data_IF_518739893780
#
_entry.id   IF_518739893780
#
_cell.length_a   1.000
_cell.length_b   1.000
_cell.length_c   1.000
_cell.angle_alpha   90.00
_cell.angle_beta   90.00
_cell.angle_gamma   90.00
#
_symmetry.space_group_name_H-M   'P 1'
#
loop_
_entity.id
_entity.type
_entity.pdbx_description
1 polymer ?
#
# COMPACT_ATOMS: atom_id res chain seq x y z
N UNK A 1 -1.05 6.27 51.04
CA UNK A 1 -1.05 7.28 49.60
C UNK A 1 0.05 8.58 49.31
N UNK A 2 0.59 8.52 50.11
CA UNK A 2 1.75 9.47 49.87
C UNK A 2 2.62 9.73 48.33
N UNK A 3 3.10 8.21 48.00
CA UNK A 3 4.25 7.83 47.70
C UNK A 3 3.67 7.96 45.93
N UNK A 4 2.24 7.51 45.67
CA UNK A 4 1.67 7.33 44.18
C UNK A 4 1.50 8.68 43.74
N UNK A 5 0.79 10.04 44.66
CA UNK A 5 1.02 11.44 44.35
C UNK A 5 2.06 11.62 43.94
N UNK A 6 3.28 11.09 44.36
CA UNK A 6 4.51 12.21 43.91
C UNK A 6 5.19 11.49 42.89
N UNK A 7 4.97 10.39 42.56
CA UNK A 7 5.43 9.32 41.33
C UNK A 7 4.46 10.57 40.11
N UNK A 8 3.42 10.41 40.13
CA UNK A 8 2.51 11.28 39.34
C UNK A 8 2.71 12.86 38.58
N UNK A 9 3.18 13.31 40.09
CA UNK A 9 3.58 15.00 39.82
C UNK A 9 5.21 14.58 38.82
N UNK A 10 5.70 13.55 38.98
CA UNK A 10 7.11 13.56 38.95
C UNK A 10 7.28 13.06 37.14
N UNK A 11 6.38 12.26 36.87
CA UNK A 11 5.33 12.33 35.35
C UNK A 11 5.07 12.99 34.43
N UNK A 12 4.30 14.08 35.32
CA UNK A 12 3.19 14.98 34.84
C UNK A 12 4.66 16.32 34.55
N UNK A 13 5.83 16.44 35.26
CA UNK A 13 6.63 17.45 35.51
C UNK A 13 7.80 17.14 34.42
N UNK A 14 8.06 15.94 34.14
CA UNK A 14 8.68 15.27 32.79
C UNK A 14 8.38 15.82 31.50
N UNK A 15 6.87 15.43 31.45
CA UNK A 15 5.93 16.11 30.13
C UNK A 15 6.16 17.27 29.76
N UNK A 16 5.92 17.54 30.70
CA UNK A 16 5.76 19.30 30.56
C UNK A 16 6.80 20.08 29.94
N UNK A 17 8.07 19.70 30.05
CA UNK A 17 9.66 20.49 29.86
C UNK A 17 9.95 19.66 28.24
N UNK A 18 9.52 18.34 28.30
CA UNK A 18 10.04 17.96 26.33
C UNK A 18 8.63 17.95 25.77
N UNK A 19 7.67 18.26 25.77
CA UNK A 19 6.27 18.42 25.06
C UNK A 19 6.34 19.23 23.83
N UNK A 20 7.16 20.73 23.95
CA UNK A 20 7.36 21.20 23.03
C UNK A 20 8.11 21.09 21.89
N UNK A 21 9.39 20.33 22.21
CA UNK A 21 10.06 19.78 20.92
C UNK A 21 9.94 18.56 20.61
N UNK A 22 8.93 17.52 21.03
CA UNK A 22 8.55 16.59 20.48
C UNK A 22 7.67 16.62 19.75
N UNK A 23 6.70 17.61 20.16
CA UNK A 23 5.09 18.02 19.64
C UNK A 23 5.83 18.18 18.08
N UNK A 24 7.00 19.24 18.35
CA UNK A 24 7.24 19.38 16.72
C UNK A 24 7.92 18.59 15.95
N UNK A 25 8.55 17.75 16.01
CA UNK A 25 9.29 16.85 15.61
C UNK A 25 8.12 15.64 15.03
N UNK A 26 6.94 15.30 15.53
CA UNK A 26 6.06 14.55 15.31
C UNK A 26 5.10 14.78 14.48
N UNK A 27 4.76 16.28 14.49
CA UNK A 27 4.04 17.16 13.47
C UNK A 27 4.76 17.19 12.43
N UNK A 28 6.10 17.44 12.44
CA UNK A 28 7.03 17.47 11.08
C UNK A 28 6.62 15.61 10.31
N UNK A 29 7.27 14.92 11.80
CA UNK A 29 7.40 13.16 10.88
C UNK A 29 5.80 12.85 10.37
N UNK A 30 5.12 13.10 10.85
CA UNK A 30 3.47 13.12 10.66
C UNK A 30 3.22 13.61 8.79
N UNK A 31 3.34 14.90 9.26
CA UNK A 31 3.32 15.99 7.93
C UNK A 31 3.79 15.26 6.59
N UNK A 32 5.10 15.10 7.07
CA UNK A 32 5.88 14.28 6.16
C UNK A 32 5.58 12.87 5.46
N UNK A 33 5.10 11.91 6.71
CA UNK A 33 4.40 10.64 6.49
C UNK A 33 3.63 11.22 5.09
N UNK A 34 2.58 11.87 6.00
CA UNK A 34 1.11 12.21 5.19
C UNK A 34 1.27 12.70 4.10
N UNK A 35 2.09 13.43 3.45
CA UNK A 35 2.39 13.84 2.65
C UNK A 35 2.40 12.52 1.27
N UNK A 36 3.88 12.37 1.76
CA UNK A 36 4.29 10.71 0.99
C UNK A 36 2.90 9.97 0.86
N UNK A 37 2.03 9.72 2.20
CA UNK A 37 1.32 8.69 1.46
C UNK A 37 -0.19 9.00 0.67
N UNK A 38 0.05 10.42 0.90
CA UNK A 38 -0.94 11.06 -0.11
C UNK A 38 -0.72 10.97 -1.84
N UNK A 39 0.69 11.14 -1.95
CA UNK A 39 1.18 11.14 -3.13
C UNK A 39 0.98 9.94 -3.05
N UNK A 40 1.73 8.77 -3.16
CA UNK A 40 1.44 7.40 -3.17
C UNK A 40 -0.18 7.37 -3.62
N UNK A 41 -0.78 7.49 -2.54
CA UNK A 41 -1.96 7.09 -3.09
C UNK A 41 -3.01 7.70 -4.28
N UNK A 42 -2.63 8.91 -3.97
CA UNK A 42 -2.46 9.77 -5.73
C UNK A 42 -2.37 9.08 -6.62
N UNK A 43 -0.65 8.41 -6.94
CA UNK A 43 -0.08 7.91 -8.18
C UNK A 43 -0.81 6.46 -7.70
N UNK A 44 -1.67 5.43 -6.90
CA UNK A 44 -1.87 4.42 -7.13
C UNK A 44 -3.32 4.44 -7.17
N UNK A 45 -4.02 5.68 -7.35
CA UNK A 45 -5.28 5.91 -7.50
C UNK A 45 -5.16 5.88 -9.25
N UNK A 46 -4.36 7.01 -9.56
CA UNK A 46 -4.40 7.11 -10.94
C UNK A 46 -4.23 6.23 -11.96
N UNK A 47 -2.91 5.36 -11.24
CA UNK A 47 -2.44 3.87 -11.94
C UNK A 47 -3.78 2.89 -11.88
N UNK A 48 -4.69 2.85 -10.70
CA UNK A 48 -6.17 1.98 -10.70
C UNK A 48 -6.53 2.62 -12.12
N UNK A 49 -6.94 3.18 -11.76
CA UNK A 49 -8.06 3.98 -13.22
C UNK A 49 -7.40 3.60 -14.45
N UNK A 50 -6.32 3.94 -15.08
CA UNK A 50 -4.85 3.48 -16.20
C UNK A 50 -5.09 2.02 -16.23
N UNK A 51 -4.77 1.35 -15.23
CA UNK A 51 -5.56 0.15 -15.40
C UNK A 51 -6.93 -0.38 -15.59
N UNK A 52 -7.52 -0.12 -15.38
CA UNK A 52 -9.07 -0.30 -15.60
C UNK A 52 -9.16 0.32 -16.80
N UNK A 53 -8.68 1.72 -17.69
CA UNK A 53 -8.93 1.74 -18.82
C UNK A 53 -8.63 0.73 -19.58
N UNK A 54 -7.26 0.62 -19.51
CA UNK A 54 -6.44 -0.56 -20.59
C UNK A 54 -7.02 -2.19 -20.01
N UNK A 55 -7.94 -2.56 -18.78
CA UNK A 55 -8.49 -3.57 -19.30
C UNK A 55 -9.83 -3.50 -20.21
N UNK A 56 -10.38 -2.34 -19.75
CA UNK A 56 -11.85 -1.72 -20.74
C UNK A 56 -11.34 -2.07 -22.43
N UNK A 57 -10.31 -1.31 -22.87
CA UNK A 57 -9.56 -1.49 -24.09
C UNK A 57 -9.05 -2.46 -24.66
N UNK A 58 -8.49 -3.16 -23.52
CA UNK A 58 -8.30 -4.78 -23.74
C UNK A 58 -9.67 -5.79 -24.36
N UNK A 59 -10.50 -5.30 -23.28
CA UNK A 59 -11.67 -5.99 -23.44
C UNK A 59 -12.79 -5.32 -24.87
N UNK A 60 -12.72 -4.16 -25.38
CA UNK A 60 -13.54 -3.93 -26.32
C UNK A 60 -12.54 -4.42 -27.58
N UNK A 61 -11.30 -4.29 -27.73
CA UNK A 61 -10.45 -4.73 -28.93
C UNK A 61 -10.94 -6.27 -28.83
N UNK A 62 -11.09 -7.15 -27.94
CA UNK A 62 -11.33 -8.25 -27.95
C UNK A 62 -13.07 -9.02 -28.61
N UNK A 63 -13.62 -7.86 -27.88
CA UNK A 63 -15.31 -7.31 -28.75
C UNK A 63 -15.17 -7.22 -30.25
N UNK A 64 -13.95 -6.82 -30.50
CA UNK A 64 -14.05 -6.50 -32.30
C UNK A 64 -13.52 -7.66 -33.08
N UNK A 65 -12.41 -8.50 -32.17
CA UNK A 65 -12.24 -9.87 -32.87
C UNK A 65 -13.18 -11.09 -32.87
N UNK A 66 -14.08 -10.72 -31.91
CA UNK A 66 -15.09 -11.70 -32.10
C UNK A 66 -16.46 -11.24 -32.61
N UNK A 67 -16.42 -9.93 -33.51
CA UNK A 67 -17.37 -9.92 -34.70
C UNK A 67 -19.05 -9.67 -33.39
N UNK A 68 -18.91 -9.58 -32.18
CA UNK A 68 -19.93 -9.07 -31.43
C UNK A 68 -19.92 -8.31 -30.05
N UNK A 69 -20.63 -7.46 -30.07
CA UNK A 69 -20.74 -6.51 -28.61
C UNK A 69 -20.50 -6.77 -27.10
N UNK A 70 -20.23 -7.90 -27.14
CA UNK A 70 -20.95 -8.52 -25.32
C UNK A 70 -19.68 -9.44 -25.15
N UNK A 71 -19.19 -10.62 -25.94
CA UNK A 71 -18.72 -11.79 -26.01
C UNK A 71 -17.32 -11.24 -25.46
N UNK A 72 -16.44 -9.88 -25.59
CA UNK A 72 -15.15 -9.91 -24.55
C UNK A 72 -15.30 -9.38 -23.02
N UNK A 73 -16.05 -9.12 -22.75
CA UNK A 73 -16.86 -8.51 -21.57
C UNK A 73 -16.76 -9.43 -20.23
N UNK A 74 -17.84 -10.64 -21.02
CA UNK A 74 -18.23 -11.65 -20.65
C UNK A 74 -16.41 -12.75 -20.47
N UNK A 75 -15.68 -13.23 -21.28
CA UNK A 75 -14.58 -13.31 -21.50
C UNK A 75 -13.22 -12.60 -19.91
N UNK A 76 -13.73 -11.48 -20.10
CA UNK A 76 -12.81 -10.67 -19.70
C UNK A 76 -13.23 -11.32 -18.20
N UNK A 77 -14.17 -11.07 -17.99
CA UNK A 77 -15.37 -10.83 -16.44
C UNK A 77 -15.20 -12.48 -16.40
N UNK A 78 -14.85 -13.73 -17.05
CA UNK A 78 -15.04 -14.80 -16.59
C UNK A 78 -13.32 -15.38 -16.14
N UNK A 79 -12.72 -14.40 -17.18
CA UNK A 79 -11.03 -14.71 -16.71
C UNK A 79 -10.70 -14.20 -15.08
N UNK A 80 -11.29 -12.82 -14.53
CA UNK A 80 -11.15 -12.34 -13.46
C UNK A 80 -11.55 -13.14 -12.19
N UNK A 81 -12.78 -13.52 -12.56
CA UNK A 81 -13.57 -14.73 -12.01
C UNK A 81 -12.82 -16.28 -11.15
N UNK A 82 -12.13 -16.28 -12.60
CA UNK A 82 -11.45 -17.49 -12.49
C UNK A 82 -10.18 -17.33 -11.99
N UNK A 83 -9.32 -16.02 -12.03
CA UNK A 83 -8.48 -15.37 -10.81
C UNK A 83 -8.37 -15.14 -9.41
N UNK A 84 -9.91 -14.37 -9.38
CA UNK A 84 -10.48 -14.69 -7.72
C UNK A 84 -10.40 -15.53 -7.38
N UNK A 85 -11.33 -16.74 -7.45
CA UNK A 85 -11.55 -18.05 -7.25
C UNK A 85 -9.83 -18.56 -7.13
N UNK A 86 -9.02 -19.01 -7.50
CA UNK A 86 -7.58 -18.74 -7.93
C UNK A 86 -7.02 -18.25 -6.47
N UNK A 87 -7.05 -17.03 -6.08
CA UNK A 87 -6.16 -15.87 -5.26
C UNK A 87 -7.06 -16.55 -3.94
N UNK A 88 -8.67 -16.52 -4.12
CA UNK A 88 -9.37 -17.24 -2.93
C UNK A 88 -8.67 -18.47 -2.23
N UNK A 89 -8.92 -19.30 -3.25
CA UNK A 89 -7.95 -20.48 -2.93
C UNK A 89 -6.62 -20.59 -2.23
N UNK A 90 -5.66 -19.67 -3.18
CA UNK A 90 -4.36 -19.57 -2.52
C UNK A 90 -4.03 -19.00 -1.21
N UNK A 91 -5.22 -17.64 -1.19
CA UNK A 91 -5.56 -17.19 0.29
C UNK A 91 -5.81 -18.02 1.34
N UNK A 92 -6.79 -18.93 1.04
CA UNK A 92 -6.97 -19.87 1.96
C UNK A 92 -5.76 -21.35 2.61
N UNK A 93 -4.92 -21.32 1.55
CA UNK A 93 -3.65 -22.09 1.58
C UNK A 93 -2.68 -22.11 2.24
N UNK A 94 -2.55 -20.50 3.17
CA UNK A 94 -1.71 -19.49 3.55
C UNK A 94 -0.18 -20.18 2.36
N UNK A 95 -0.36 -20.03 1.48
CA UNK A 95 0.89 -19.61 0.49
C UNK A 95 1.61 -18.44 -0.08
N UNK A 96 -0.12 -17.88 0.32
CA UNK A 96 0.41 -15.86 -0.07
C UNK A 96 1.15 -15.28 0.90
N UNK A 97 1.07 -16.08 2.13
CA UNK A 97 2.15 -15.11 2.96
C UNK A 97 3.15 -15.32 2.30
N UNK A 98 3.98 -16.33 2.45
CA UNK A 98 5.10 -16.82 1.99
C UNK A 98 5.61 -16.68 0.74
N UNK A 99 4.82 -16.32 -0.48
CA UNK A 99 4.92 -15.25 -1.42
C UNK A 99 5.05 -13.83 -1.22
N UNK A 100 4.37 -13.47 -0.28
CA UNK A 100 4.01 -12.14 -0.14
C UNK A 100 5.79 -11.38 0.55
N UNK A 101 5.74 -12.16 1.57
CA UNK A 101 7.04 -12.18 2.43
C UNK A 101 8.27 -12.40 1.36
N UNK A 102 8.54 -13.24 0.44
CA UNK A 102 9.63 -13.51 -0.43
C UNK A 102 9.51 -12.06 -1.45
N UNK A 103 8.68 -11.47 -1.96
CA UNK A 103 8.59 -10.43 -2.93
C UNK A 103 8.80 -8.81 -1.93
N UNK A 104 8.84 -8.98 -0.97
CA UNK A 104 8.75 -7.76 0.18
C UNK A 104 10.01 -7.57 0.64
N UNK A 105 10.72 -8.65 0.24
CA UNK A 105 12.46 -8.92 0.58
C UNK A 105 13.31 -8.31 -0.49
N UNK A 106 12.83 -9.22 -1.80
CA UNK A 106 13.43 -8.92 -2.72
C UNK A 106 13.00 -7.41 -3.22
N UNK A 107 12.00 -6.75 -2.88
CA UNK A 107 11.91 -5.67 -3.17
C UNK A 107 12.22 -4.27 -2.40
N UNK A 108 12.68 -4.49 -0.83
CA UNK A 108 13.77 -3.73 -0.25
C UNK A 108 14.60 -3.80 -0.49
N UNK A 109 15.36 -4.57 -1.34
CA UNK A 109 16.80 -5.43 -1.23
C UNK A 109 16.85 -4.68 -2.87
N UNK A 110 16.15 -4.52 -4.14
CA UNK A 110 16.31 -3.40 -5.04
C UNK A 110 16.29 -2.32 -4.68
N UNK A 111 15.64 -1.48 -3.65
CA UNK A 111 14.97 -0.47 -3.33
C UNK A 111 16.52 0.10 -2.70
N UNK A 112 17.08 -0.63 -1.91
CA UNK A 112 18.55 -0.08 -1.51
C UNK A 112 19.49 -0.32 -2.11
N UNK A 113 19.47 -1.26 -3.49
CA UNK A 113 20.73 -1.23 -4.05
C UNK A 113 20.81 -0.05 -5.17
N UNK A 114 19.37 0.86 -5.76
CA UNK A 114 18.72 1.84 -6.60
C UNK A 114 19.07 2.77 -5.17
N UNK A 115 19.28 2.84 -4.14
CA UNK A 115 20.15 3.96 -3.43
C UNK A 115 21.31 3.82 -3.08
N UNK A 116 21.77 3.28 -3.67
CA UNK A 116 23.63 3.29 -3.53
C UNK A 116 23.97 3.70 -5.09
N UNK A 117 23.55 3.47 -5.94
CA UNK A 117 23.89 3.75 -7.28
C UNK A 117 23.69 5.46 -7.70
N UNK A 118 22.54 6.05 -6.79
CA UNK A 118 22.44 7.50 -7.06
C UNK A 118 23.69 8.55 -6.58
N UNK A 119 24.18 7.69 -5.27
CA UNK A 119 25.42 8.46 -4.70
C UNK A 119 27.12 8.53 -5.30
N UNK A 120 27.41 7.89 -6.18
CA UNK A 120 28.55 7.76 -6.85
C UNK A 120 28.87 8.78 -7.85
#
# INVERSE_FOLDING_TARGET
MAVINKLVDKISEYIRLKGEKIKLDIIAQVSRLLAHFVAFLTIALVGLFLLIFLSLALAAYLNYALDSPHYGYLIVGGVYLIGLIGILLLLRTNKLQNWLETLFVNLSESLEEENVDEEI
#
